data_IF_955396365370
#
_entry.id   IF_955396365370
#
_cell.length_a   1.000
_cell.length_b   1.000
_cell.length_c   1.000
_cell.angle_alpha   90.00
_cell.angle_beta   90.00
_cell.angle_gamma   90.00
#
_symmetry.space_group_name_H-M   'P 1'
#
loop_
_entity.id
_entity.type
_entity.pdbx_description
1 polymer ?
#
# COMPACT_ATOMS: atom_id res chain seq x y z
N UNK A 1 -4.96 -11.34 6.51
CA UNK A 1 -5.64 -10.38 7.58
C UNK A 1 -6.71 -9.41 6.64
N UNK A 2 -8.19 -9.86 7.40
CA UNK A 2 -9.09 -8.60 6.68
C UNK A 2 -8.52 -7.41 7.08
N UNK A 3 -8.55 -6.51 5.69
CA UNK A 3 -8.91 -4.97 6.42
C UNK A 3 -9.70 -4.83 7.36
N UNK A 4 -10.00 -3.51 7.97
CA UNK A 4 -11.29 -3.17 8.85
C UNK A 4 -12.28 -2.79 7.37
N UNK A 5 -11.66 -2.85 5.91
CA UNK A 5 -12.15 -3.04 5.20
C UNK A 5 -12.37 -4.35 4.46
N UNK A 6 -13.64 -4.56 4.14
CA UNK A 6 -13.58 -6.08 3.45
C UNK A 6 -13.01 -6.03 2.21
N UNK A 7 -12.34 -6.64 1.54
CA UNK A 7 -11.99 -7.05 0.27
C UNK A 7 -13.18 -6.50 -0.49
N UNK A 8 -12.66 -5.43 -1.82
CA UNK A 8 -13.99 -5.01 -2.94
C UNK A 8 -14.81 -6.19 -3.64
N UNK A 9 -15.67 -6.34 -4.21
CA UNK A 9 -16.75 -7.25 -4.69
C UNK A 9 -15.61 -7.06 -6.31
N UNK A 10 -15.44 -7.67 -7.04
CA UNK A 10 -14.64 -8.01 -8.09
C UNK A 10 -15.54 -7.20 -8.96
N UNK A 11 -16.88 -7.46 -8.83
CA UNK A 11 -17.56 -5.84 -9.97
C UNK A 11 -16.97 -4.52 -9.68
N UNK A 12 -16.77 -4.37 -8.59
CA UNK A 12 -15.79 -3.10 -8.25
C UNK A 12 -14.71 -2.64 -8.34
N UNK A 13 -14.00 -3.54 -8.81
CA UNK A 13 -12.48 -3.84 -9.21
C UNK A 13 -11.87 -3.68 -10.29
N UNK A 14 -13.51 -4.21 -11.39
CA UNK A 14 -13.26 -4.67 -12.80
C UNK A 14 -13.34 -2.93 -13.29
N UNK A 15 -14.73 -1.92 -12.53
CA UNK A 15 -15.32 -1.03 -12.80
C UNK A 15 -13.75 0.26 -12.57
N UNK A 16 -13.55 0.14 -11.43
CA UNK A 16 -11.61 0.84 -11.07
C UNK A 16 -10.90 0.20 -11.86
N UNK A 17 -10.21 -0.91 -12.44
CA UNK A 17 -9.53 -1.22 -13.52
C UNK A 17 -9.60 -0.61 -14.97
N UNK A 18 -11.08 -0.43 -14.90
CA UNK A 18 -11.43 0.09 -17.09
C UNK A 18 -11.17 1.80 -16.14
N UNK A 19 -11.58 2.18 -15.23
CA UNK A 19 -11.44 3.60 -14.97
C UNK A 19 -10.23 3.87 -15.03
N UNK A 20 -8.82 3.54 -14.69
CA UNK A 20 -7.44 3.74 -14.17
C UNK A 20 -7.08 3.59 -15.63
N UNK A 21 -7.56 2.63 -16.66
CA UNK A 21 -6.76 2.65 -17.87
C UNK A 21 -6.96 3.48 -19.01
N UNK A 22 -8.08 4.11 -18.27
CA UNK A 22 -8.49 5.83 -19.19
C UNK A 22 -7.97 6.94 -18.69
N UNK A 23 -7.56 6.43 -17.61
CA UNK A 23 -6.60 7.63 -16.97
C UNK A 23 -5.38 7.38 -17.17
N UNK A 24 -5.29 6.53 -17.81
CA UNK A 24 -3.26 6.64 -18.53
C UNK A 24 -2.73 5.87 -17.33
N UNK A 25 -2.85 4.99 -16.48
CA UNK A 25 -2.66 4.81 -15.13
C UNK A 25 -2.25 2.65 -15.87
N UNK A 26 -0.74 2.17 -15.86
CA UNK A 26 -0.96 0.78 -16.60
C UNK A 26 -1.82 0.37 -15.77
N UNK A 27 -2.74 -0.56 -16.11
CA UNK A 27 -3.24 -1.61 -15.52
C UNK A 27 -3.48 -2.67 -16.21
N UNK A 28 -3.71 -3.98 -16.21
CA UNK A 28 -4.08 -5.24 -17.19
C UNK A 28 -5.35 -5.08 -17.54
N UNK A 29 -5.83 -5.29 -18.95
CA UNK A 29 -6.74 -4.95 -19.38
C UNK A 29 -7.84 -6.29 -18.92
N UNK A 30 -9.17 -6.02 -18.77
CA UNK A 30 -9.90 -6.93 -18.57
C UNK A 30 -11.06 -7.95 -19.76
N UNK A 31 -10.58 -9.21 -19.92
CA UNK A 31 -11.12 -10.02 -20.92
C UNK A 31 -12.38 -10.17 -21.25
N UNK A 32 -12.36 -10.74 -20.01
CA UNK A 32 -13.89 -11.16 -19.68
C UNK A 32 -14.64 -11.13 -18.14
N UNK A 33 -15.60 -10.70 -17.83
CA UNK A 33 -16.55 -10.24 -16.37
C UNK A 33 -16.87 -12.16 -15.96
N UNK A 34 -16.51 -13.06 -15.04
CA UNK A 34 -17.35 -14.15 -14.18
C UNK A 34 -18.71 -13.44 -14.34
N UNK A 35 -20.23 -14.45 -14.89
CA UNK A 35 -21.28 -14.74 -14.13
C UNK A 35 -21.64 -15.64 -13.82
N UNK A 36 -22.58 -15.80 -13.32
CA UNK A 36 -23.21 -17.35 -12.56
C UNK A 36 -23.36 -18.08 -13.41
N UNK A 37 -23.54 -18.15 -14.85
CA UNK A 37 -23.87 -19.34 -15.73
C UNK A 37 -22.33 -20.07 -16.29
N UNK A 38 -21.21 -19.22 -15.50
CA UNK A 38 -20.18 -19.82 -15.58
C UNK A 38 -20.10 -20.87 -15.12
N UNK A 39 -20.19 -21.17 -13.53
CA UNK A 39 -20.20 -22.28 -12.44
C UNK A 39 -19.09 -21.97 -11.61
N UNK A 40 -17.71 -20.56 -11.73
CA UNK A 40 -16.56 -20.35 -11.74
C UNK A 40 -16.66 -19.52 -10.84
N UNK A 41 -17.48 -19.28 -10.07
CA UNK A 41 -18.07 -18.24 -8.72
C UNK A 41 -17.96 -16.51 -9.52
N UNK A 42 -17.58 -15.37 -8.58
CA UNK A 42 -17.62 -14.18 -8.85
C UNK A 42 -15.90 -14.07 -9.22
N UNK A 43 -15.71 -12.99 -10.24
CA UNK A 43 -14.14 -12.83 -10.35
C UNK A 43 -14.32 -12.07 -12.11
N UNK A 44 -13.14 -11.93 -12.60
CA UNK A 44 -12.74 -11.79 -13.98
C UNK A 44 -11.70 -12.23 -14.55
N UNK A 45 -11.47 -12.61 -15.47
CA UNK A 45 -10.38 -12.43 -16.49
C UNK A 45 -9.48 -11.89 -16.88
N UNK A 46 -8.18 -11.55 -16.52
CA UNK A 46 -7.41 -10.07 -16.88
C UNK A 46 -6.34 -10.58 -17.85
N UNK A 47 -5.88 -9.95 -19.13
CA UNK A 47 -4.94 -9.87 -19.66
C UNK A 47 -3.33 -9.97 -18.54
N UNK A 48 -2.84 -11.49 -19.74
CA UNK A 48 -1.72 -11.97 -18.87
C UNK A 48 -0.14 -11.25 -19.92
N UNK A 49 0.27 -10.43 -18.34
CA UNK A 49 1.42 -9.65 -18.70
C UNK A 49 2.53 -10.63 -18.22
N UNK A 50 3.92 -9.65 -18.77
CA UNK A 50 5.20 -10.24 -18.49
C UNK A 50 5.45 -9.31 -17.95
N UNK A 51 6.86 -9.78 -16.92
CA UNK A 51 6.83 -8.36 -15.71
C UNK A 51 7.71 -9.10 -14.40
N UNK A 52 8.13 -8.86 -13.39
CA UNK A 52 8.47 -8.69 -12.80
C UNK A 52 7.87 -7.88 -11.13
N UNK A 53 7.78 -8.78 -10.50
CA UNK A 53 6.58 -8.10 -9.25
C UNK A 53 7.09 -8.87 -8.23
N UNK A 54 7.89 -9.60 -8.16
CA UNK A 54 8.89 -10.13 -6.61
C UNK A 54 9.83 -8.78 -6.20
N UNK A 55 9.43 -8.42 -4.86
CA UNK A 55 9.99 -6.80 -4.80
C UNK A 55 12.09 -7.19 -4.33
N UNK A 56 12.03 -8.19 -3.72
CA UNK A 56 13.91 -8.66 -4.03
C UNK A 56 14.08 -8.86 -5.69
N UNK A 57 13.88 -8.95 -6.13
CA UNK A 57 13.83 -9.22 -7.71
C UNK A 57 14.04 -8.24 -8.84
N UNK A 58 12.74 -7.12 -8.26
CA UNK A 58 12.80 -5.73 -8.80
C UNK A 58 14.31 -5.14 -8.53
N UNK A 59 14.20 -4.78 -7.06
CA UNK A 59 15.29 -4.46 -6.02
C UNK A 59 17.15 -4.71 -6.62
N UNK A 60 17.14 -6.40 -7.28
CA UNK A 60 18.39 -6.65 -7.70
C UNK A 60 18.77 -6.89 -8.65
N UNK A 61 17.78 -7.14 -9.81
CA UNK A 61 18.16 -7.67 -10.87
C UNK A 61 18.99 -6.99 -11.82
N UNK A 62 19.87 -7.04 -12.69
CA UNK A 62 20.66 -6.44 -13.34
C UNK A 62 19.72 -5.85 -14.58
N UNK A 63 18.98 -6.59 -15.33
CA UNK A 63 18.05 -6.75 -15.95
C UNK A 63 16.68 -5.23 -16.01
N UNK A 64 16.78 -5.15 -14.46
CA UNK A 64 16.19 -3.92 -14.15
C UNK A 64 16.58 -2.83 -13.76
N UNK A 65 17.71 -2.99 -13.89
CA UNK A 65 18.82 -1.88 -13.44
C UNK A 65 18.33 -0.46 -13.80
N UNK A 66 18.02 -0.16 -15.34
CA UNK A 66 17.47 0.97 -16.11
C UNK A 66 16.06 1.36 -15.50
N UNK A 67 15.10 0.70 -15.53
CA UNK A 67 13.85 1.06 -15.28
C UNK A 67 13.91 1.49 -13.33
N UNK A 68 15.35 1.46 -12.66
CA UNK A 68 15.25 1.36 -11.29
C UNK A 68 15.99 2.90 -11.33
N UNK A 69 16.21 3.23 -12.30
CA UNK A 69 16.93 4.64 -11.92
C UNK A 69 15.90 5.41 -12.09
N UNK A 70 14.92 5.29 -12.81
CA UNK A 70 13.64 6.08 -12.91
C UNK A 70 12.33 5.73 -11.67
N UNK A 71 12.42 4.66 -11.05
CA UNK A 71 11.16 4.17 -11.16
C UNK A 71 10.67 4.78 -9.88
N UNK A 72 11.07 4.94 -9.04
CA UNK A 72 10.59 6.13 -7.71
C UNK A 72 9.77 7.40 -8.29
N UNK A 73 10.19 7.70 -9.56
CA UNK A 73 9.48 9.06 -10.27
C UNK A 73 8.71 8.89 -11.12
N UNK A 74 8.37 7.29 -11.70
CA UNK A 74 7.57 7.11 -12.36
C UNK A 74 6.02 6.26 -11.52
N UNK A 75 6.54 5.90 -10.37
CA UNK A 75 5.42 5.63 -8.91
C UNK A 75 4.96 6.52 -8.98
N UNK A 76 5.66 7.96 -8.37
CA UNK A 76 5.01 9.17 -8.06
C UNK A 76 3.94 9.64 -9.11
N UNK A 77 4.24 9.85 -10.67
CA UNK A 77 3.62 9.99 -11.58
C UNK A 77 1.93 9.04 -11.55
N UNK A 78 2.14 7.69 -11.56
CA UNK A 78 1.01 6.19 -11.08
C UNK A 78 0.32 6.88 -10.50
N UNK A 79 1.26 7.32 -8.91
CA UNK A 79 0.44 7.93 -8.22
C UNK A 79 -0.49 9.10 -8.07
N UNK A 80 -0.04 10.10 -8.89
CA UNK A 80 -0.76 11.19 -8.84
C UNK A 80 -2.04 10.88 -10.41
N UNK A 81 -2.01 9.90 -10.96
CA UNK A 81 -3.05 9.82 -11.98
C UNK A 81 -3.69 9.13 -11.46
N UNK A 82 -3.57 8.14 -10.09
CA UNK A 82 -4.68 7.15 -9.81
C UNK A 82 -5.12 8.25 -8.51
N UNK A 83 -4.74 9.28 -8.21
CA UNK A 83 -5.25 10.08 -7.29
C UNK A 83 -6.42 11.31 -8.23
N UNK A 84 -5.82 11.59 -9.07
CA UNK A 84 -6.89 12.25 -10.18
C UNK A 84 -8.01 12.01 -11.15
N UNK A 85 -8.20 10.55 -10.88
CA UNK A 85 -9.25 9.71 -11.56
C UNK A 85 -10.90 10.64 -11.08
N UNK A 86 -11.34 10.89 -12.01
CA UNK A 86 -12.80 11.38 -11.45
C UNK A 86 -13.55 9.94 -11.52
N UNK A 87 -13.50 9.29 -10.19
CA UNK A 87 -14.29 8.68 -9.76
C UNK A 87 -15.74 8.78 -9.62
N UNK A 88 -16.74 8.57 -10.59
CA UNK A 88 -17.80 8.35 -10.83
C UNK A 88 -18.63 8.11 -9.50
N UNK A 89 -19.82 8.53 -9.16
CA UNK A 89 -20.57 8.99 -7.60
C UNK A 89 -21.09 7.76 -7.10
N UNK A 90 -21.30 7.01 -8.23
CA UNK A 90 -22.18 5.27 -8.04
C UNK A 90 -21.16 4.86 -7.76
N UNK A 91 -19.81 4.76 -7.84
CA UNK A 91 -18.76 3.95 -7.56
C UNK A 91 -18.29 4.30 -6.02
N UNK A 92 -18.07 6.05 -5.82
CA UNK A 92 -18.11 6.71 -4.66
C UNK A 92 -18.55 5.76 -3.66
N UNK A 93 -20.08 6.09 -3.66
CA UNK A 93 -21.39 5.28 -2.99
C UNK A 93 -20.77 3.52 -2.39
N UNK A 94 -19.94 3.14 -3.21
CA UNK A 94 -19.79 1.64 -3.36
C UNK A 94 -18.08 1.74 -2.17
N UNK A 95 -17.00 2.48 -2.62
CA UNK A 95 -15.83 2.79 -2.15
C UNK A 95 -15.99 3.20 -0.41
N UNK A 96 -15.02 2.53 0.42
CA UNK A 96 -14.96 3.10 1.66
C UNK A 96 -14.87 4.61 1.68
N UNK A 97 -15.42 5.48 2.47
CA UNK A 97 -14.50 6.56 2.75
C UNK A 97 -13.84 6.81 4.10
N UNK A 98 -12.79 6.90 4.21
CA UNK A 98 -12.21 6.20 5.56
C UNK A 98 -11.06 7.85 6.03
N UNK A 99 -11.01 8.52 6.67
CA UNK A 99 -10.71 9.27 7.38
C UNK A 99 -8.91 8.92 7.99
N UNK A 100 -8.06 9.79 7.97
CA UNK A 100 -6.62 9.21 8.54
C UNK A 100 -7.02 8.82 10.06
N UNK A 101 -8.03 9.60 10.66
CA UNK A 101 -7.91 9.27 12.25
C UNK A 101 -9.17 7.79 12.53
N UNK A 102 -9.75 7.50 11.67
CA UNK A 102 -10.50 6.56 11.61
C UNK A 102 -9.91 5.16 11.26
N UNK A 103 -8.98 5.47 10.50
CA UNK A 103 -7.96 4.44 10.16
C UNK A 103 -6.54 3.84 11.04
N UNK A 104 -6.75 5.12 11.69
CA UNK A 104 -5.64 4.45 13.19
C UNK A 104 -6.55 4.02 13.97
N UNK A 105 -7.65 4.36 14.57
CA UNK A 105 -8.55 4.09 15.64
C UNK A 105 -8.80 2.58 15.16
N UNK A 106 -9.68 2.56 13.67
CA UNK A 106 -9.75 0.91 13.21
C UNK A 106 -8.29 -0.44 13.64
N UNK A 107 -7.52 -0.09 13.04
CA UNK A 107 -6.15 -0.84 13.65
C UNK A 107 -5.62 -0.75 14.66
N UNK A 108 -6.06 0.12 15.70
CA UNK A 108 -5.68 0.05 17.24
C UNK A 108 -6.51 -0.90 17.52
N UNK A 109 -8.08 -0.62 16.88
CA UNK A 109 -9.05 -1.65 17.99
C UNK A 109 -8.77 -3.22 17.19
N UNK A 110 -8.50 -3.44 16.33
CA UNK A 110 -7.76 -4.67 15.89
C UNK A 110 -7.11 -5.49 16.19
N UNK A 111 -5.63 -4.54 16.86
CA UNK A 111 -4.65 -4.76 17.56
C UNK A 111 -5.23 -5.04 18.79
N UNK A 112 -6.13 -4.33 19.48
CA UNK A 112 -6.78 -4.39 20.79
C UNK A 112 -7.50 -5.50 20.91
N UNK A 113 -8.05 -6.23 20.20
CA UNK A 113 -8.71 -7.46 19.84
C UNK A 113 -8.04 -8.51 19.58
N UNK A 114 -6.73 -8.70 19.76
CA UNK A 114 -5.55 -9.58 19.61
C UNK A 114 -5.32 -9.57 20.93
N UNK A 115 -5.60 -9.11 22.18
CA UNK A 115 -4.82 -9.31 23.21
C UNK A 115 -3.55 -9.96 23.53
N UNK A 116 -3.00 -9.03 22.75
CA UNK A 116 -0.89 -9.73 22.58
C UNK A 116 -0.73 -8.33 23.19
N UNK A 117 -0.19 -7.70 24.21
CA UNK A 117 0.38 -6.10 24.76
C UNK A 117 1.52 -5.95 23.95
N UNK A 118 1.44 -5.12 23.07
CA UNK A 118 2.94 -4.90 21.97
C UNK A 118 3.27 -2.82 22.69
N UNK A 119 3.55 -2.37 23.63
CA UNK A 119 3.83 -1.07 24.31
C UNK A 119 4.27 -0.39 22.92
N UNK A 120 5.07 -0.70 22.19
CA UNK A 120 5.59 0.18 20.68
C UNK A 120 4.47 0.32 19.96
N UNK A 121 3.32 -0.45 19.79
CA UNK A 121 1.87 -0.22 18.88
C UNK A 121 0.83 0.57 19.63
N UNK A 122 0.92 0.27 20.72
CA UNK A 122 0.03 1.61 21.95
C UNK A 122 1.00 2.78 21.80
N UNK A 123 1.98 2.98 21.86
CA UNK A 123 3.16 4.28 21.86
C UNK A 123 2.83 4.93 20.27
N UNK A 124 2.85 4.24 19.40
CA UNK A 124 2.91 4.57 18.10
C UNK A 124 0.81 5.04 17.75
N UNK A 125 0.28 4.26 17.83
CA UNK A 125 -1.30 4.78 18.18
C UNK A 125 -1.60 5.98 18.55
N UNK A 126 -1.10 5.98 19.88
CA UNK A 126 -1.11 7.61 20.71
C UNK A 126 -0.50 8.92 20.17
N UNK A 127 0.67 8.17 19.17
CA UNK A 127 1.54 9.42 18.55
C UNK A 127 0.88 10.06 17.43
N UNK A 128 0.58 8.72 16.34
CA UNK A 128 -0.37 9.04 15.51
C UNK A 128 -1.66 10.32 15.67
N UNK A 129 -2.75 9.40 16.37
CA UNK A 129 -3.85 9.99 17.11
C UNK A 129 -3.72 11.75 17.37
N UNK A 130 -2.48 11.86 17.96
CA UNK A 130 -1.72 13.14 18.30
C UNK A 130 -1.49 14.13 17.33
N UNK A 131 -1.14 13.48 16.19
CA UNK A 131 -0.37 14.10 14.63
C UNK A 131 -1.49 14.06 13.86
N UNK A 132 -2.69 13.43 13.47
CA UNK A 132 -3.57 13.22 12.47
C UNK A 132 -3.45 14.46 11.49
N UNK A 133 -3.28 14.38 10.28
CA UNK A 133 -3.54 15.11 8.93
C UNK A 133 -4.31 16.26 8.88
N UNK A 134 -4.82 17.99 9.23
CA UNK A 134 -5.76 18.46 9.61
C UNK A 134 -6.48 18.52 8.69
N UNK A 135 -5.66 18.95 7.20
CA UNK A 135 -6.09 19.32 5.67
C UNK A 135 -6.13 17.78 4.91
N UNK A 136 -7.02 16.85 4.12
CA UNK A 136 -6.47 16.48 2.72
C UNK A 136 -7.73 16.78 2.12
N UNK A 137 -6.85 16.52 1.02
CA UNK A 137 -8.02 15.96 -0.34
C UNK A 137 -8.34 15.10 -0.21
N UNK A 138 -9.74 14.23 -0.08
CA UNK A 138 -10.52 13.28 -0.18
C UNK A 138 -10.43 12.12 -1.83
N UNK A 139 -9.41 11.64 -1.94
CA UNK A 139 -9.21 10.88 -3.25
C UNK A 139 -9.08 9.45 -3.25
N UNK A 140 -9.49 9.03 -4.65
CA UNK A 140 -9.29 7.38 -4.77
C UNK A 140 -7.91 6.99 -4.19
N UNK A 141 -7.78 6.28 -3.48
CA UNK A 141 -6.34 5.73 -2.25
C UNK A 141 -6.16 4.22 -3.08
N UNK A 142 -5.29 4.08 -3.41
CA UNK A 142 -5.31 2.07 -4.23
C UNK A 142 -5.16 1.14 -2.59
N UNK A 143 -4.26 1.86 -1.49
CA UNK A 143 -4.13 1.46 -0.38
C UNK A 143 -3.21 0.19 -0.15
N UNK A 144 -2.71 -0.55 -0.84
CA UNK A 144 -1.68 -1.14 -1.08
C UNK A 144 -0.26 -1.02 -2.76
N UNK A 145 0.02 0.37 -2.31
CA UNK A 145 0.74 0.73 -3.70
C UNK A 145 2.36 0.20 -3.55
N UNK A 146 2.88 -0.64 -3.69
CA UNK A 146 4.30 -1.13 -3.14
C UNK A 146 4.66 -2.21 -4.24
N UNK A 147 5.87 -2.83 -4.21
CA UNK A 147 6.69 -3.60 -4.26
C UNK A 147 5.86 -5.56 -4.29
N UNK A 148 5.32 -5.98 -5.17
CA UNK A 148 4.77 -6.74 -4.99
C UNK A 148 3.14 -6.27 -6.07
N UNK A 149 2.92 -5.03 -5.85
CA UNK A 149 1.72 -5.17 -6.42
C UNK A 149 2.45 -3.83 -8.46
N UNK A 150 3.18 -3.89 -7.78
CA UNK A 150 4.22 -3.15 -9.15
C UNK A 150 4.69 -4.30 -10.23
N UNK A 151 4.09 -4.12 -11.25
CA UNK A 151 4.57 -4.85 -12.43
C UNK A 151 5.64 -4.21 -12.88
N UNK A 152 7.06 -4.26 -13.07
CA UNK A 152 8.13 -4.09 -13.65
C UNK A 152 8.92 -4.44 -14.57
N UNK A 153 9.06 -4.04 -16.22
CA UNK A 153 9.87 -4.32 -17.11
C UNK A 153 10.90 -3.40 -17.36
N UNK A 154 11.94 -4.36 -18.17
CA UNK A 154 12.95 -3.35 -18.54
C UNK A 154 12.47 -1.66 -18.76
N UNK A 155 11.72 -1.55 -18.87
CA UNK A 155 11.07 -0.27 -19.81
C UNK A 155 10.29 0.54 -18.79
N UNK A 156 10.23 0.35 -17.00
CA UNK A 156 9.58 1.07 -16.50
C UNK A 156 8.08 0.10 -15.63
N UNK A 157 6.99 0.62 -15.38
CA UNK A 157 5.85 0.31 -14.52
C UNK A 157 5.11 -0.41 -15.51
N UNK A 158 5.29 -1.70 -15.54
CA UNK A 158 4.15 -1.91 -17.09
C UNK A 158 2.64 -2.76 -15.71
N UNK A 159 2.52 -2.47 -15.20
CA UNK A 159 1.34 -2.18 -14.48
C UNK A 159 1.20 -2.39 -13.21
N UNK A 160 0.08 -1.73 -12.62
CA UNK A 160 -0.68 -1.58 -11.17
C UNK A 160 -1.06 -2.54 -10.86
N UNK A 161 -0.77 -3.59 -9.92
CA UNK A 161 -1.87 -4.86 -9.46
C UNK A 161 -2.43 -4.55 -7.68
N UNK A 162 -3.30 -5.39 -7.73
CA UNK A 162 -4.09 -5.79 -6.71
C UNK A 162 -4.85 -4.81 -5.82
N UNK A 163 -5.90 -4.68 -6.51
CA UNK A 163 -6.92 -3.00 -6.11
C UNK A 163 -7.71 -3.45 -5.32
N UNK A 164 -7.71 -4.40 -4.50
CA UNK A 164 -8.79 -4.67 -3.47
C UNK A 164 -8.65 -4.35 -2.25
N UNK A 165 -7.23 -3.29 -2.02
CA UNK A 165 -7.67 -2.06 -0.70
C UNK A 165 -8.08 -1.06 -1.29
N UNK A 166 -8.86 -0.50 -2.62
CA UNK A 166 -8.62 0.62 -3.11
C UNK A 166 -10.06 1.30 -1.60
N UNK A 167 -9.83 2.80 -1.71
CA UNK A 167 -11.24 3.33 -0.82
C UNK A 167 -10.72 4.48 -0.77
N UNK A 168 -12.10 5.84 -1.01
CA UNK A 168 -11.53 6.85 -0.60
C UNK A 168 -11.08 7.39 0.68
N UNK A 169 -9.72 8.34 0.20
CA UNK A 169 -9.38 9.13 1.62
C UNK A 169 -8.09 9.55 1.41
N UNK A 170 -7.07 10.17 1.93
CA UNK A 170 -6.16 10.96 2.10
C UNK A 170 -4.55 10.34 0.56
N UNK A 171 -4.62 11.35 -0.13
CA UNK A 171 -3.63 10.36 -1.27
C UNK A 171 -2.28 10.09 -0.83
N UNK A 172 -1.88 10.96 0.66
CA UNK A 172 -0.38 10.60 0.69
C UNK A 172 -0.19 9.41 1.68
N UNK A 173 -1.24 8.57 1.72
CA UNK A 173 -0.95 7.28 2.21
C UNK A 173 -0.36 6.13 1.58
N UNK A 174 -0.60 6.82 0.01
CA UNK A 174 -0.13 5.30 -1.17
C UNK A 174 1.55 5.94 -1.42
N UNK A 175 1.52 7.45 -1.38
CA UNK A 175 3.22 7.66 -0.88
C UNK A 175 4.37 7.29 0.01
N UNK A 176 3.48 7.15 1.52
CA UNK A 176 4.10 6.81 2.26
C UNK A 176 4.48 5.57 2.64
N UNK A 177 3.10 4.45 1.99
CA UNK A 177 2.85 3.19 2.13
C UNK A 177 3.95 2.50 1.51
N UNK A 178 4.74 3.02 0.19
CA UNK A 178 5.84 2.81 -0.56
C UNK A 178 7.30 3.18 0.29
N UNK A 179 6.85 3.87 1.14
CA UNK A 179 8.35 4.46 1.94
C UNK A 179 8.55 3.52 2.83
N UNK A 180 7.66 2.36 3.58
CA UNK A 180 7.52 1.84 4.71
C UNK A 180 9.19 1.00 4.28
N UNK A 181 9.31 0.55 5.78
CA UNK A 181 10.59 -0.08 5.09
C UNK A 181 10.48 -1.73 4.97
N UNK A 182 9.34 -2.22 5.42
CA UNK A 182 9.06 -3.86 4.67
C UNK A 182 9.61 -4.15 3.37
N UNK A 183 8.92 -3.04 2.64
CA UNK A 183 9.09 -2.90 0.77
C UNK A 183 9.98 -2.78 0.94
N UNK A 184 11.34 -2.21 1.78
CA UNK A 184 12.92 -1.94 0.79
C UNK A 184 13.55 -3.46 0.29
N UNK A 185 13.64 -4.41 1.01
CA UNK A 185 13.67 -5.47 0.38
C UNK A 185 15.87 -5.64 1.11
N UNK A 186 15.54 -5.02 2.02
CA UNK A 186 17.06 -4.90 2.43
C UNK A 186 17.81 -3.63 2.13
N UNK A 187 17.19 -2.81 1.57
CA UNK A 187 18.52 -1.67 0.73
C UNK A 187 17.69 -0.03 1.47
N UNK A 188 18.33 0.05 2.65
CA UNK A 188 17.78 0.94 3.61
C UNK A 188 18.08 2.50 2.61
N UNK A 189 18.98 2.06 2.19
CA UNK A 189 19.52 3.72 1.60
C UNK A 189 18.83 4.40 0.45
N UNK A 190 17.57 3.48 -0.14
CA UNK A 190 16.40 3.75 -0.73
C UNK A 190 15.09 3.52 -0.41
N UNK A 191 14.86 4.37 0.16
CA UNK A 191 13.51 4.67 1.14
C UNK A 191 12.51 3.70 0.02
N UNK A 192 12.25 4.25 -0.83
CA UNK A 192 10.88 4.16 -1.84
C UNK A 192 11.24 2.56 -2.15
N UNK A 193 10.33 1.92 -1.73
CA UNK A 193 10.66 0.69 -2.17
C UNK A 193 11.68 -0.16 -2.47
N UNK A 194 13.01 0.35 -1.76
CA UNK A 194 14.34 -0.08 -2.26
C UNK A 194 15.05 0.34 -3.32
N UNK A 195 14.21 0.96 -3.94
CA UNK A 195 14.97 0.80 -5.59
C UNK A 195 15.08 2.47 -5.66
N UNK A 196 14.77 3.47 -5.43
CA UNK A 196 14.50 5.22 -5.01
C UNK A 196 14.61 5.93 -3.86
N UNK A 197 14.96 7.22 -4.01
CA UNK A 197 14.77 8.35 -3.17
C UNK A 197 13.40 8.67 -2.85
N UNK A 198 13.08 9.21 -1.71
CA UNK A 198 11.87 10.29 -1.74
C UNK A 198 11.67 11.26 -2.85
N UNK A 199 13.06 12.37 -2.71
CA UNK A 199 12.67 13.20 -3.35
C UNK A 199 12.41 12.53 -5.11
N UNK A 200 12.64 12.11 -5.04
CA UNK A 200 12.75 11.28 -6.76
C UNK A 200 10.28 11.02 -6.73
N UNK A 201 10.31 10.30 -6.01
CA UNK A 201 9.17 10.03 -5.98
C UNK A 201 7.93 11.36 -5.51
N UNK A 202 9.03 12.67 -4.80
CA UNK A 202 7.78 13.39 -4.75
C UNK A 202 8.05 14.39 -5.89
N UNK A 203 9.08 14.39 -6.70
CA UNK A 203 9.22 14.95 -8.03
C UNK A 203 8.12 14.85 -9.16
N UNK A 204 7.91 13.26 -9.19
CA UNK A 204 7.14 12.67 -10.29
C UNK A 204 5.76 12.58 -9.59
N UNK A 205 5.10 12.52 -8.54
CA UNK A 205 4.03 12.95 -7.78
C UNK A 205 3.78 14.95 -8.68
N UNK A 206 4.73 15.33 -8.29
CA UNK A 206 4.52 17.05 -8.11
C UNK A 206 4.38 17.17 -9.70
N UNK A 207 5.20 16.24 -10.46
CA UNK A 207 5.40 17.20 -11.95
C UNK A 207 4.09 16.60 -12.51
N UNK A 208 2.59 16.11 -11.98
CA UNK A 208 1.37 15.47 -12.56
C UNK A 208 0.20 16.53 -11.99
N UNK A 209 0.48 16.81 -10.56
CA UNK A 209 -0.45 17.53 -9.72
C UNK A 209 -0.17 19.34 -9.81
N UNK A 210 1.06 19.42 -10.19
CA UNK A 210 1.29 20.86 -9.80
C UNK A 210 1.20 21.36 -8.42
N UNK A 211 1.12 19.90 -7.17
CA UNK A 211 0.88 20.96 -5.99
C UNK A 211 1.95 19.95 -5.25
N UNK A 212 2.62 21.08 -4.27
CA UNK A 212 3.86 20.42 -3.26
C UNK A 212 3.24 19.67 -2.10
N UNK A 213 3.88 18.35 -2.11
CA UNK A 213 3.86 17.40 -1.09
C UNK A 213 3.71 17.84 0.00
N UNK A 214 2.93 17.78 1.15
CA UNK A 214 3.75 17.82 2.35
C UNK A 214 4.38 16.82 3.39
N UNK A 215 5.39 17.56 3.65
CA UNK A 215 6.71 16.19 4.07
C UNK A 215 5.72 15.76 5.62
N UNK A 216 5.53 16.91 6.29
CA UNK A 216 4.92 16.08 7.88
C UNK A 216 3.81 14.66 7.37
N UNK A 217 2.98 14.86 6.23
CA UNK A 217 1.83 14.43 5.94
C UNK A 217 2.03 12.92 5.45
N UNK A 218 3.41 13.23 4.79
CA UNK A 218 4.33 11.81 4.43
C UNK A 218 4.91 11.20 5.38
N UNK A 219 5.62 11.67 6.51
CA UNK A 219 6.03 10.76 7.33
C UNK A 219 4.97 10.39 7.89
N UNK A 220 3.58 10.89 8.80
CA UNK A 220 2.46 10.42 9.45
C UNK A 220 1.95 8.92 8.48
N UNK A 221 1.88 9.50 7.22
CA UNK A 221 1.64 7.75 6.19
C UNK A 221 2.47 6.71 6.39
N UNK A 222 4.17 7.29 6.73
CA UNK A 222 5.14 5.91 6.64
C UNK A 222 5.43 5.32 8.11
N UNK A 223 5.05 6.55 9.10
CA UNK A 223 4.59 5.87 10.27
C UNK A 223 3.22 4.81 10.42
N UNK A 224 2.11 5.60 10.00
CA UNK A 224 1.14 4.77 10.02
C UNK A 224 0.94 3.25 9.12
N UNK A 225 1.78 3.11 7.71
CA UNK A 225 1.83 1.93 7.30
C UNK A 225 2.92 1.00 8.21
N UNK A 226 4.09 1.41 8.36
CA UNK A 226 4.94 0.59 9.89
C UNK A 226 3.74 -0.05 10.85
N UNK A 227 2.66 1.00 11.56
CA UNK A 227 1.80 0.57 12.56
C UNK A 227 0.94 -0.50 11.97
N UNK A 228 0.88 0.01 10.35
CA UNK A 228 -0.39 -0.84 9.98
C UNK A 228 -0.11 -2.41 9.98
N UNK A 229 1.53 -2.38 9.67
CA UNK A 229 2.04 -3.60 9.26
C UNK A 229 2.07 -4.49 10.47
N UNK A 230 2.68 -3.73 11.26
CA UNK A 230 2.97 -4.37 12.66
C UNK A 230 1.35 -5.33 13.27
N UNK A 231 0.90 -4.44 12.99
CA UNK A 231 -0.52 -5.08 13.68
C UNK A 231 -1.05 -6.15 12.51
N UNK A 232 -1.16 -5.81 11.51
CA UNK A 232 -1.98 -7.11 10.57
C UNK A 232 -0.92 -8.21 10.57
N UNK A 233 0.85 -8.30 10.46
CA UNK A 233 1.39 -9.21 10.82
C UNK A 233 0.69 -9.95 12.51
N UNK A 234 0.85 -9.72 13.00
CA UNK A 234 0.62 -10.34 14.44
C UNK A 234 -1.06 -10.61 14.22
N UNK A 235 -1.99 -9.96 13.56
CA UNK A 235 -3.05 -10.89 13.38
C UNK A 235 -2.90 -12.14 12.44
N UNK A 236 -2.10 -12.16 11.74
CA UNK A 236 -2.00 -13.13 10.66
C UNK A 236 -1.05 -14.57 11.11
N UNK A 237 -0.13 -14.06 12.93
CA UNK A 237 0.38 -15.45 13.41
C UNK A 237 -0.95 -15.33 14.48
N UNK A 238 -2.12 -14.98 14.52
CA UNK A 238 -3.14 -15.46 15.48
C UNK A 238 -4.26 -16.45 15.20
N UNK A 239 -4.60 -15.83 13.48
CA UNK A 239 -5.11 -16.91 12.29
C UNK A 239 -4.75 -18.16 12.55
N UNK A 240 -3.37 -18.30 12.40
CA UNK A 240 -2.48 -19.71 12.62
C UNK A 240 -2.53 -20.21 13.36
N UNK A 241 -2.57 -19.76 14.96
CA UNK A 241 -2.37 -20.27 16.07
C UNK A 241 -4.19 -20.56 16.51
N UNK A 242 -5.25 -19.92 15.79
CA UNK A 242 -6.43 -20.11 16.23
C UNK A 242 -7.09 -21.38 15.58
N UNK A 243 -6.11 -21.91 14.48
CA UNK A 243 -6.54 -22.66 13.27
C UNK A 243 -7.73 -22.36 12.50
N UNK A 244 -7.55 -21.40 12.25
CA UNK A 244 -8.45 -20.21 11.40
C UNK A 244 -7.58 -20.71 10.15
N UNK A 245 -6.67 -20.37 9.74
CA UNK A 245 -5.63 -20.42 8.47
C UNK A 245 -4.33 -21.08 9.09
N UNK A 246 -4.63 -22.87 8.39
CA UNK A 246 -3.45 -23.96 9.16
C UNK A 246 -2.20 -23.57 7.65
N UNK A 247 -1.97 -22.98 7.68
CA UNK A 247 -0.63 -22.48 6.69
C UNK A 247 0.61 -21.87 7.34
N UNK A 248 1.98 -22.45 7.07
CA UNK A 248 3.30 -22.27 7.50
C UNK A 248 4.03 -20.52 7.42
N UNK A 249 3.04 -19.89 6.31
CA UNK A 249 3.22 -18.55 5.68
C UNK A 249 2.45 -17.94 7.07
N UNK A 250 1.38 -17.67 7.44
CA UNK A 250 1.14 -17.23 8.44
C UNK A 250 2.22 -16.57 9.53
N UNK A 251 2.51 -17.17 10.50
CA UNK A 251 3.68 -17.39 11.67
C UNK A 251 4.47 -16.95 11.37
N UNK A 252 5.30 -17.18 9.81
CA UNK A 252 6.92 -17.15 9.47
C UNK A 252 6.55 -15.20 9.20
N UNK A 253 5.39 -15.18 8.31
CA UNK A 253 4.76 -13.47 8.25
C UNK A 253 4.44 -12.78 9.60
N UNK A 254 4.05 -13.80 10.58
CA UNK A 254 3.57 -13.00 11.50
C UNK A 254 5.04 -12.52 12.65
N UNK A 255 5.62 -13.22 12.39
CA UNK A 255 7.54 -12.79 12.84
C UNK A 255 8.12 -11.42 12.73
N UNK A 256 7.55 -10.97 11.72
CA UNK A 256 8.06 -9.44 10.81
C UNK A 256 7.30 -8.21 11.47
N UNK A 257 5.77 -8.52 12.58
CA UNK A 257 5.38 -7.46 13.62
C UNK A 257 6.93 -7.13 14.57
N UNK A 258 7.53 -7.51 15.35
CA UNK A 258 8.71 -6.88 15.30
C UNK A 258 9.55 -6.13 15.05
N UNK A 259 9.64 -6.39 13.28
CA UNK A 259 10.68 -5.58 12.34
C UNK A 259 9.80 -4.37 12.59
N UNK A 260 8.66 -4.30 12.37
CA UNK A 260 7.65 -3.08 11.60
C UNK A 260 7.44 -1.77 12.92
N UNK A 261 7.71 -2.83 14.45
CA UNK A 261 7.97 -1.98 15.75
C UNK A 261 8.66 -1.20 15.83
N UNK A 262 9.84 -1.69 15.27
CA UNK A 262 11.30 -1.01 15.52
C UNK A 262 11.81 -0.25 13.90
N UNK A 263 10.57 -0.27 12.97
CA UNK A 263 10.71 0.67 12.14
C UNK A 263 10.03 2.00 12.55
N UNK A 264 9.01 1.92 13.62
CA UNK A 264 8.30 2.66 14.46
C UNK A 264 8.98 3.51 15.54
N UNK A 265 10.29 2.81 15.73
CA UNK A 265 10.69 3.11 17.06
C UNK A 265 12.28 4.27 15.83
N UNK A 266 12.85 3.57 14.94
CA UNK A 266 13.45 4.80 14.36
C UNK A 266 12.90 5.63 13.54
N UNK A 267 11.37 5.57 13.24
CA UNK A 267 10.91 6.90 12.89
C UNK A 267 10.26 7.74 13.78
N UNK A 268 10.44 7.47 15.02
CA UNK A 268 9.26 8.22 16.06
C UNK A 268 10.63 8.63 17.38
N UNK A 269 11.56 8.37 17.62
CA UNK A 269 12.65 8.32 18.47
C UNK A 269 14.05 8.84 18.16
N UNK A 270 13.82 10.14 18.52
CA UNK A 270 15.13 11.09 17.93
C UNK A 270 16.33 10.34 18.02
N UNK A 271 16.84 10.17 17.72
CA UNK A 271 18.53 9.79 17.69
C UNK A 271 19.08 8.80 16.96
N UNK A 272 20.35 8.33 16.90
CA UNK A 272 21.18 7.16 16.28
C UNK A 272 21.11 6.06 16.91
N UNK A 273 19.89 4.99 16.56
CA UNK A 273 20.34 4.18 17.30
C UNK A 273 21.20 3.21 16.74
N UNK A 274 22.43 2.48 17.76
CA UNK A 274 23.02 1.56 17.28
C UNK A 274 22.55 0.46 16.25
N UNK A 275 23.72 0.45 15.52
CA UNK A 275 23.60 -0.82 13.63
C UNK A 275 23.78 -2.45 14.62
#
# INVERSE_FOLDING_TARGET
>A
ASSSYGQLPPSVEVELLQLDAHGGVPVPGIEYVLCPGDGLGDGYIMEWLEGETMGQRIVKRPELSDARASLAFDCGQALARIHDLPVPRSLVERLHNVSPEALVRETWEAYIALDTPQPMIDFTAQWLLSNVPADFETTLVHGDFRNGNLMVTPDGIGAVLDWELCHMGDPMRDLGWLCVNSWRFGNRSLPVGGFGKVEDLIAGYESETGQPVDLPTLRFWEVFGSFWWSVTTLGMANTWRSGETPSVERPVIGRRSSEAQMDCVHLLIPGELPA
#
